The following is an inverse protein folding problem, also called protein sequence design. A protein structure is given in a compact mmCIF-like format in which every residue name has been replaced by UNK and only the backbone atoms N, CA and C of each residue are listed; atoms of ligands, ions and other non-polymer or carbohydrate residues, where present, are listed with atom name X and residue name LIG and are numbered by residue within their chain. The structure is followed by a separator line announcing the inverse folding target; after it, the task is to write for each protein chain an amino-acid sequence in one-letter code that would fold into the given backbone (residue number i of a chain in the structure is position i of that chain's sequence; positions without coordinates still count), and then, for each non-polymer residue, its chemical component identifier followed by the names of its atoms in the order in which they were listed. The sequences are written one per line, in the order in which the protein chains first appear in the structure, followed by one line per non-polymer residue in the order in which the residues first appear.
data_IF_814940842626
#
_entry.id   IF_814940842626
#
_cell.length_a   1.000
_cell.length_b   1.000
_cell.length_c   1.000
_cell.angle_alpha   90.00
_cell.angle_beta   90.00
_cell.angle_gamma   90.00
#
_symmetry.space_group_name_H-M   'P 1'
#
loop_
_entity.id
_entity.type
_entity.pdbx_description
1 polymer ?
#
# COMPACT_ATOMS: atom_id res chain seq x y z
N UNK A 1 -12.19 0.60 12.16
CA UNK A 1 -11.32 1.98 12.36
C UNK A 1 -9.54 1.55 12.80
N UNK A 2 -8.97 2.17 12.13
CA UNK A 2 -7.01 2.20 12.44
C UNK A 2 -7.27 2.88 13.93
N UNK A 3 -6.27 2.75 14.35
CA UNK A 3 -6.01 3.45 16.00
C UNK A 3 -4.55 3.54 16.19
N UNK A 4 -3.54 4.45 17.17
CA UNK A 4 -2.51 3.97 17.28
C UNK A 4 -2.58 3.05 18.49
N UNK A 5 -0.89 2.73 17.87
CA UNK A 5 -0.95 1.33 18.57
C UNK A 5 -1.08 0.03 17.95
N UNK A 6 -2.18 -0.05 16.97
CA UNK A 6 -2.36 -1.43 15.50
C UNK A 6 -1.56 -1.76 15.23
N UNK A 7 -1.52 -3.07 14.69
CA UNK A 7 -0.21 -3.59 14.29
C UNK A 7 -1.28 -4.10 13.00
N UNK A 8 -0.56 -3.89 11.55
CA UNK A 8 -1.07 -3.70 10.33
C UNK A 8 0.14 -4.40 9.24
N UNK A 9 -0.25 -4.87 8.57
CA UNK A 9 0.64 -5.17 6.88
C UNK A 9 -0.11 -4.16 6.40
N UNK A 10 0.87 -3.73 5.32
CA UNK A 10 0.99 -2.67 4.39
C UNK A 10 0.87 -4.29 2.41
N UNK A 11 0.33 -3.90 1.91
CA UNK A 11 -0.17 -4.21 0.61
C UNK A 11 -0.05 -3.27 -0.27
N UNK A 12 -0.19 -4.00 -1.78
CA UNK A 12 0.46 -3.18 -2.67
C UNK A 12 -0.78 -4.37 -3.78
N UNK A 13 -1.72 -3.46 -4.71
CA UNK A 13 -1.95 -4.34 -5.47
C UNK A 13 -1.51 -2.90 -6.64
N UNK A 14 -0.40 -3.65 -7.22
CA UNK A 14 0.41 -2.78 -8.18
C UNK A 14 -0.19 -3.13 -9.76
N UNK A 15 0.36 -2.65 -10.92
CA UNK A 15 0.16 -3.43 -12.45
C UNK A 15 1.55 -3.89 -12.65
N UNK A 16 1.84 -4.81 -13.82
CA UNK A 16 2.50 -5.87 -13.68
C UNK A 16 4.37 -5.95 -13.81
N UNK A 17 4.95 -5.88 -12.90
CA UNK A 17 6.70 -5.86 -13.41
C UNK A 17 7.19 -7.18 -13.73
N UNK A 18 6.22 -8.16 -13.65
CA UNK A 18 6.61 -9.56 -14.48
C UNK A 18 6.58 -9.42 -15.64
N UNK A 19 7.88 -8.51 -16.75
CA UNK A 19 8.00 -8.82 -17.72
C UNK A 19 9.46 -9.28 -17.79
N UNK A 20 9.56 -10.44 -18.40
CA UNK A 20 10.44 -10.97 -19.35
C UNK A 20 10.32 -10.58 -20.85
N UNK A 21 10.36 -9.85 -21.75
CA UNK A 21 10.35 -9.48 -23.09
C UNK A 21 10.25 -10.71 -24.09
N UNK A 22 9.08 -11.22 -24.18
CA UNK A 22 8.70 -11.75 -25.46
C UNK A 22 7.26 -11.38 -25.73
N UNK A 23 6.85 -10.94 -26.98
CA UNK A 23 5.58 -10.82 -27.51
C UNK A 23 5.15 -12.37 -27.92
N UNK A 24 4.21 -12.85 -27.82
CA UNK A 24 3.54 -13.53 -28.35
C UNK A 24 2.41 -13.31 -28.94
N UNK A 25 2.18 -13.28 -30.23
CA UNK A 25 1.21 -12.98 -30.74
C UNK A 25 -0.02 -13.54 -31.18
N UNK A 26 -0.74 -14.45 -30.33
CA UNK A 26 -1.83 -15.40 -30.38
C UNK A 26 -2.79 -15.61 -29.35
N UNK A 27 -2.96 -14.77 -28.31
CA UNK A 27 -4.12 -15.12 -27.14
C UNK A 27 -5.04 -13.80 -27.35
N UNK A 28 -6.48 -14.37 -27.04
CA UNK A 28 -7.33 -13.66 -27.43
C UNK A 28 -7.64 -12.92 -26.13
N UNK A 29 -7.55 -11.81 -25.20
CA UNK A 29 -8.38 -10.93 -24.49
C UNK A 29 -8.16 -11.85 -22.97
N UNK A 30 -7.09 -11.39 -22.31
CA UNK A 30 -7.05 -11.92 -20.88
C UNK A 30 -7.25 -10.85 -20.17
N UNK A 31 -8.65 -10.58 -19.67
CA UNK A 31 -9.14 -9.51 -18.44
C UNK A 31 -7.76 -9.09 -18.02
N UNK A 32 -8.03 -7.63 -17.41
CA UNK A 32 -7.93 -7.17 -16.55
C UNK A 32 -7.29 -8.05 -14.94
N UNK A 33 -6.26 -9.11 -14.84
CA UNK A 33 -5.85 -9.96 -14.11
C UNK A 33 -5.42 -9.54 -12.52
N UNK A 34 -6.84 -10.14 -12.33
CA UNK A 34 -6.89 -10.23 -10.63
C UNK A 34 -5.64 -10.51 -10.20
N UNK A 35 -4.84 -9.26 -9.88
CA UNK A 35 -3.51 -9.31 -9.35
C UNK A 35 -3.40 -9.46 -7.87
N UNK A 36 -3.28 -10.60 -7.51
CA UNK A 36 -3.06 -11.08 -6.06
C UNK A 36 -2.14 -9.93 -5.37
N UNK A 37 -3.09 -9.22 -4.24
CA UNK A 37 -1.87 -8.46 -3.32
C UNK A 37 -0.97 -8.71 -3.05
N UNK A 38 -0.18 -7.89 -2.94
CA UNK A 38 1.92 -8.25 -2.40
C UNK A 38 2.01 -7.35 -1.19
N UNK A 39 2.44 -8.26 -0.25
CA UNK A 39 2.41 -7.47 1.10
C UNK A 39 4.06 -6.77 1.07
N UNK A 40 4.12 -5.88 0.96
CA UNK A 40 5.42 -4.69 1.28
C UNK A 40 5.81 -4.91 2.41
N UNK A 41 5.09 -4.47 3.76
CA UNK A 41 5.69 -4.48 4.70
C UNK A 41 4.62 -5.45 6.11
N UNK A 42 5.03 -5.82 6.48
CA UNK A 42 4.88 -6.51 7.39
C UNK A 42 4.65 -6.33 9.18
N UNK A 43 3.67 -6.18 10.37
CA UNK A 43 3.92 -5.35 11.70
C UNK A 43 4.16 -4.36 11.12
N UNK A 44 4.01 -3.37 10.37
CA UNK A 44 3.45 -2.20 10.91
C UNK A 44 3.31 -1.67 11.91
N UNK A 45 3.29 -0.59 13.09
CA UNK A 45 2.72 0.15 14.20
C UNK A 45 2.06 0.99 13.60
N UNK A 46 1.13 0.99 14.09
CA UNK A 46 0.34 2.67 13.68
C UNK A 46 0.28 3.54 14.92
N UNK A 47 1.48 4.78 14.30
CA UNK A 47 1.71 5.70 15.83
C UNK A 47 1.16 6.91 15.59
N UNK A 48 0.31 7.72 14.75
CA UNK A 48 -0.25 8.82 14.85
C UNK A 48 -1.37 8.30 13.96
N UNK A 49 -2.79 9.02 14.41
CA UNK A 49 -3.96 9.07 13.75
C UNK A 49 -4.84 10.21 13.80
N UNK A 50 -4.44 11.29 13.10
CA UNK A 50 -5.27 12.98 13.00
C UNK A 50 -3.77 13.85 13.04
N UNK A 51 -4.41 15.18 12.41
CA UNK A 51 -3.18 16.26 12.61
C UNK A 51 -4.55 17.28 13.11
N UNK A 52 -3.51 17.65 13.95
CA UNK A 52 -4.57 18.79 14.84
C UNK A 52 -5.09 20.19 14.08
N UNK A 53 -5.37 20.19 12.49
CA UNK A 53 -5.80 21.72 12.11
C UNK A 53 -7.15 20.83 11.09
N UNK A 54 -7.97 20.41 12.06
CA UNK A 54 -9.33 20.67 11.29
C UNK A 54 -9.95 21.75 11.71
N UNK A 55 -9.41 22.44 9.92
CA UNK A 55 -10.94 23.95 10.01
C UNK A 55 -11.87 23.46 9.16
N UNK A 56 -12.84 23.41 10.16
CA UNK A 56 -14.53 23.35 10.32
C UNK A 56 -14.67 22.40 8.89
N UNK A 57 -15.19 21.18 9.35
CA UNK A 57 -16.05 20.61 8.37
C UNK A 57 -14.94 18.93 7.51
N UNK A 58 -13.90 19.16 7.60
CA UNK A 58 -13.13 17.86 6.79
C UNK A 58 -12.10 17.28 8.23
N UNK A 59 -11.91 16.37 8.81
CA UNK A 59 -10.88 15.86 9.58
C UNK A 59 -10.14 14.45 8.56
N UNK A 60 -8.96 15.59 8.20
CA UNK A 60 -8.33 15.02 7.50
C UNK A 60 -7.86 14.06 8.61
N UNK A 61 -7.81 12.89 8.34
CA UNK A 61 -7.11 11.54 9.18
C UNK A 61 -5.67 11.23 8.02
N UNK A 62 -4.78 12.04 8.83
CA UNK A 62 -3.04 11.54 9.09
C UNK A 62 -2.74 10.11 9.69
N UNK A 63 -2.55 8.98 9.15
CA UNK A 63 -1.94 7.99 9.69
C UNK A 63 -0.33 7.94 9.43
N UNK A 64 0.34 7.68 10.58
CA UNK A 64 1.97 7.34 10.39
C UNK A 64 1.99 5.92 10.96
N UNK A 65 3.13 5.03 9.93
CA UNK A 65 3.29 4.08 10.10
C UNK A 65 4.56 3.50 10.82
N UNK A 66 5.20 3.33 11.55
CA UNK A 66 5.94 3.09 12.36
C UNK A 66 6.75 1.79 11.55
N UNK A 67 7.75 1.89 11.28
CA UNK A 67 8.65 0.76 9.88
C UNK A 67 10.12 0.43 9.92
N UNK A 68 10.52 -0.38 10.16
CA UNK A 68 12.06 -0.68 10.31
C UNK A 68 12.45 0.34 8.61
N UNK A 69 13.82 0.87 8.45
CA UNK A 69 14.17 1.65 7.43
C UNK A 69 14.01 1.05 6.00
N UNK A 70 14.33 0.16 5.95
CA UNK A 70 14.66 -0.69 4.90
C UNK A 70 13.01 -1.18 4.29
N UNK A 71 11.68 -1.70 4.87
CA UNK A 71 10.68 -1.68 4.92
C UNK A 71 9.77 -0.23 4.43
N UNK A 72 9.73 0.71 5.14
CA UNK A 72 9.77 2.50 5.22
C UNK A 72 10.20 2.75 3.75
N UNK A 73 11.38 2.20 3.46
CA UNK A 73 11.97 2.85 1.79
C UNK A 73 10.96 2.00 0.38
N UNK A 74 10.41 0.51 0.54
CA UNK A 74 9.71 -0.04 -0.59
C UNK A 74 8.85 0.18 -0.19
N UNK A 75 7.91 0.66 1.03
CA UNK A 75 6.56 1.32 1.00
C UNK A 75 6.30 2.44 0.24
N UNK A 76 7.48 3.12 0.83
CA UNK A 76 7.75 4.41 0.10
C UNK A 76 7.68 4.87 -1.29
N UNK A 77 8.65 4.23 -1.70
CA UNK A 77 8.61 3.65 -3.48
C UNK A 77 7.23 3.39 -4.38
N UNK A 78 6.87 2.59 -3.37
CA UNK A 78 5.97 1.85 -3.86
C UNK A 78 4.55 2.82 -4.17
N UNK A 79 4.46 3.53 -2.94
CA UNK A 79 3.29 4.89 -2.97
C UNK A 79 3.28 5.76 -3.82
N UNK A 80 4.51 6.01 -5.08
CA UNK A 80 4.89 6.69 -6.11
C UNK A 80 3.89 6.21 -7.23
N UNK A 81 3.53 5.16 -7.53
CA UNK A 81 3.25 4.72 -8.63
C UNK A 81 2.10 3.82 -8.33
N UNK A 82 1.24 2.84 -6.84
CA UNK A 82 0.86 2.29 -6.81
C UNK A 82 -0.15 2.19 -5.56
N UNK A 83 -1.40 1.70 -5.46
CA UNK A 83 -2.11 2.23 -4.72
C UNK A 83 -1.96 1.35 -3.47
N UNK A 84 -1.67 2.03 -1.90
CA UNK A 84 -1.18 1.17 -1.22
C UNK A 84 -2.49 1.16 -0.24
N UNK A 85 -2.42 -0.39 0.32
CA UNK A 85 -3.54 -0.67 0.97
C UNK A 85 -2.99 -1.33 2.58
N UNK A 86 -3.70 -0.89 3.25
CA UNK A 86 -3.59 -1.65 5.02
C UNK A 86 -4.76 -2.40 5.75
N UNK A 87 -3.93 -3.57 6.04
CA UNK A 87 -4.98 -4.24 6.48
C UNK A 87 -4.71 -4.79 7.83
N UNK A 88 -5.54 -5.30 8.98
CA UNK A 88 -4.87 -5.93 10.41
C UNK A 88 -4.49 -7.13 10.37
N UNK A 89 -3.35 -7.12 10.82
CA UNK A 89 -2.91 -8.74 11.62
C UNK A 89 -4.01 -9.18 12.02
#
# INVERSE_FOLDING_TARGET
MLRSGDVVDVLTVGPDTSRPDTPHPDTPNESVADKAPQILAAGAVVALVTTSESTRNQQEQVILLALPTPAANVVAAASLSNAITVTFR
#
